data_IF_317865993041
#
_entry.id   IF_317865993041
#
_cell.length_a   1.000
_cell.length_b   1.000
_cell.length_c   1.000
_cell.angle_alpha   90.00
_cell.angle_beta   90.00
_cell.angle_gamma   90.00
#
_symmetry.space_group_name_H-M   'P 1'
#
loop_
_entity.id
_entity.type
_entity.pdbx_description
1 polymer ?
#
# COMPACT_ATOMS: atom_id res chain seq x y z
N UNK A 1 37.09 1.56 4.93
CA UNK A 1 36.52 2.99 4.24
C UNK A 1 37.61 3.21 3.81
N UNK A 2 38.64 3.90 4.84
CA UNK A 2 40.01 4.88 4.77
C UNK A 2 40.71 4.13 3.41
N UNK A 3 41.01 2.62 3.65
CA UNK A 3 42.22 2.18 2.61
C UNK A 3 41.81 1.83 1.52
N UNK A 4 40.17 1.80 0.88
CA UNK A 4 39.79 1.18 -0.45
C UNK A 4 39.41 3.30 -1.12
N UNK A 5 39.51 4.06 -0.32
CA UNK A 5 39.48 5.57 -1.07
C UNK A 5 41.14 6.09 -0.87
N UNK A 6 42.13 5.77 -0.10
CA UNK A 6 43.78 5.56 -0.25
C UNK A 6 43.79 4.86 -1.46
N UNK A 7 43.35 4.08 -2.11
CA UNK A 7 43.54 3.19 -2.68
C UNK A 7 43.24 3.64 -4.08
N UNK A 8 41.72 3.92 -4.68
CA UNK A 8 41.27 5.40 -5.09
C UNK A 8 42.41 6.66 -5.70
N UNK A 9 42.67 7.38 -4.64
CA UNK A 9 43.78 8.34 -4.90
C UNK A 9 45.17 7.89 -5.66
N UNK A 10 45.63 6.52 -4.98
CA UNK A 10 46.82 5.99 -5.80
C UNK A 10 46.74 5.51 -7.08
N UNK A 11 45.18 5.21 -7.35
CA UNK A 11 45.28 5.14 -8.78
C UNK A 11 45.08 6.38 -9.80
N UNK A 12 44.31 7.46 -8.68
CA UNK A 12 44.50 8.48 -9.80
C UNK A 12 45.86 9.38 -9.95
N UNK A 13 46.41 9.44 -8.79
CA UNK A 13 48.38 9.86 -9.35
C UNK A 13 48.68 8.89 -9.76
N UNK A 14 48.66 7.57 -9.94
CA UNK A 14 49.21 6.89 -10.75
C UNK A 14 48.72 7.23 -12.40
N UNK A 15 47.55 7.68 -12.74
CA UNK A 15 47.19 7.52 -14.08
C UNK A 15 48.01 9.34 -14.61
N UNK A 16 47.98 10.13 -13.41
CA UNK A 16 48.39 11.40 -13.67
C UNK A 16 50.09 11.26 -14.09
N UNK A 17 50.59 10.54 -13.26
CA UNK A 17 51.95 10.41 -13.59
C UNK A 17 52.49 9.92 -15.58
N UNK A 18 51.63 8.56 -15.59
CA UNK A 18 51.63 7.86 -16.77
C UNK A 18 51.42 9.22 -17.83
N UNK A 19 50.35 9.55 -17.46
CA UNK A 19 49.54 10.57 -18.74
C UNK A 19 50.89 11.85 -18.53
N UNK A 20 51.55 12.49 -17.83
CA UNK A 20 52.70 13.14 -17.66
C UNK A 20 53.89 12.52 -18.02
N UNK A 21 53.80 11.00 -18.10
CA UNK A 21 55.11 10.37 -18.94
C UNK A 21 54.78 10.37 -20.55
N UNK A 22 53.67 9.84 -20.96
CA UNK A 22 53.25 9.83 -21.98
C UNK A 22 53.52 11.26 -22.77
N UNK A 23 53.42 12.92 -21.77
CA UNK A 23 53.26 14.04 -22.20
C UNK A 23 55.22 14.28 -22.92
N UNK A 24 56.14 13.49 -22.19
CA UNK A 24 57.49 14.12 -21.48
C UNK A 24 57.96 13.25 -22.67
N UNK A 25 57.44 11.92 -23.07
CA UNK A 25 58.38 11.01 -24.10
C UNK A 25 57.48 11.70 -25.65
N UNK A 26 56.70 11.48 -25.98
CA UNK A 26 56.22 12.34 -26.89
C UNK A 26 57.25 13.73 -27.01
N UNK A 27 57.33 14.68 -26.82
CA UNK A 27 58.65 15.97 -26.99
C UNK A 27 59.87 15.43 -26.62
N UNK A 28 60.43 14.20 -26.32
CA UNK A 28 61.69 14.26 -26.50
C UNK A 28 61.67 13.15 -27.80
N UNK A 29 60.77 11.92 -27.91
CA UNK A 29 60.88 11.23 -29.48
C UNK A 29 60.93 12.27 -30.22
N UNK A 30 60.35 13.04 -30.27
CA UNK A 30 60.12 13.88 -31.54
C UNK A 30 61.29 14.93 -31.76
N UNK A 31 62.07 14.87 -30.94
CA UNK A 31 63.47 15.69 -31.00
C UNK A 31 64.98 15.03 -31.56
N UNK A 32 64.95 13.20 -31.47
CA UNK A 32 65.72 12.59 -31.69
C UNK A 32 65.75 12.23 -33.26
N UNK A 33 66.19 12.65 -34.34
CA UNK A 33 66.40 12.51 -35.45
C UNK A 33 66.60 11.47 -36.23
N UNK A 34 67.61 10.62 -35.27
CA UNK A 34 68.38 9.67 -36.11
C UNK A 34 67.41 8.25 -35.48
N UNK A 35 65.97 8.22 -34.83
CA UNK A 35 65.49 7.38 -34.43
C UNK A 35 64.24 6.35 -35.81
N UNK A 36 64.25 5.55 -35.64
CA UNK A 36 62.99 5.28 -36.53
C UNK A 36 61.96 5.30 -36.22
N UNK A 37 61.05 5.70 -37.06
CA UNK A 37 59.32 6.21 -36.94
C UNK A 37 59.10 5.04 -36.46
N UNK A 38 59.10 4.01 -36.72
CA UNK A 38 58.46 2.59 -36.28
C UNK A 38 58.67 2.91 -34.34
N UNK A 39 59.69 2.68 -34.19
CA UNK A 39 60.06 2.56 -32.67
C UNK A 39 60.07 3.53 -32.18
N UNK A 40 59.24 5.15 -32.37
CA UNK A 40 58.89 6.31 -31.84
C UNK A 40 57.49 5.54 -31.64
N UNK A 41 56.39 4.98 -32.65
CA UNK A 41 54.63 5.02 -32.68
C UNK A 41 55.17 3.55 -31.50
N UNK A 42 56.07 2.56 -32.01
CA UNK A 42 55.67 1.32 -30.67
C UNK A 42 55.67 1.97 -29.53
N UNK A 43 56.64 2.69 -28.98
CA UNK A 43 57.05 3.18 -27.64
C UNK A 43 55.73 4.46 -27.46
N UNK A 44 55.21 5.03 -28.13
CA UNK A 44 53.94 5.91 -28.22
C UNK A 44 52.80 5.40 -27.65
N UNK A 45 52.60 3.95 -28.56
CA UNK A 45 51.64 2.95 -28.37
C UNK A 45 51.43 2.14 -27.17
N UNK A 46 52.71 1.61 -26.44
CA UNK A 46 52.97 1.16 -25.30
C UNK A 46 52.45 2.09 -23.95
N UNK A 47 53.25 3.22 -24.32
CA UNK A 47 52.88 4.20 -22.90
C UNK A 47 51.14 4.70 -23.41
N UNK A 48 50.63 4.50 -24.10
CA UNK A 48 49.14 5.23 -24.28
C UNK A 48 48.29 3.64 -24.10
N UNK A 49 48.83 2.66 -24.38
CA UNK A 49 48.00 1.22 -23.41
C UNK A 49 48.11 1.39 -22.24
N UNK A 50 49.19 1.64 -21.22
CA UNK A 50 49.40 1.58 -20.07
C UNK A 50 48.71 3.12 -18.95
N UNK A 51 48.50 4.07 -20.22
CA UNK A 51 47.39 4.94 -20.05
C UNK A 51 45.75 3.92 -19.69
N UNK A 52 45.26 3.37 -20.85
CA UNK A 52 44.61 3.21 -20.89
C UNK A 52 44.07 1.84 -19.44
N UNK A 53 44.95 1.16 -19.43
CA UNK A 53 45.24 0.45 -18.39
C UNK A 53 44.96 1.07 -16.91
N UNK A 54 45.54 2.20 -16.99
CA UNK A 54 45.27 2.58 -15.46
C UNK A 54 44.02 3.65 -15.35
N UNK A 55 43.38 4.16 -16.55
CA UNK A 55 42.34 4.49 -16.57
C UNK A 55 41.10 3.75 -15.91
N UNK A 56 41.57 2.49 -16.69
CA UNK A 56 40.68 1.12 -15.82
C UNK A 56 40.83 0.43 -14.90
N UNK A 57 41.88 0.37 -14.26
CA UNK A 57 42.08 0.30 -12.73
C UNK A 57 41.38 1.74 -11.97
N UNK A 58 41.28 2.40 -12.45
CA UNK A 58 40.88 3.84 -11.69
C UNK A 58 39.30 3.47 -11.70
N UNK A 59 39.15 3.22 -12.83
CA UNK A 59 37.51 3.16 -12.77
C UNK A 59 36.69 2.16 -12.20
N UNK A 60 37.50 0.75 -12.09
CA UNK A 60 36.84 -0.19 -11.14
C UNK A 60 37.22 0.06 -10.03
N UNK A 61 38.01 0.49 -9.21
CA UNK A 61 38.60 1.04 -7.69
C UNK A 61 37.38 2.16 -7.40
N UNK A 62 36.87 3.33 -8.52
CA UNK A 62 35.89 4.10 -8.08
C UNK A 62 34.37 3.26 -7.93
N UNK A 63 34.24 2.06 -8.98
CA UNK A 63 33.04 1.37 -9.03
C UNK A 63 32.98 0.60 -7.33
N UNK A 64 34.22 -0.35 -7.44
CA UNK A 64 34.23 -0.71 -5.89
C UNK A 64 34.28 -0.23 -4.67
N UNK A 65 34.70 1.87 -4.72
CA UNK A 65 34.38 2.58 -3.60
C UNK A 65 32.88 2.56 -3.40
N UNK A 66 32.19 3.08 -4.69
CA UNK A 66 30.59 3.32 -4.39
C UNK A 66 30.04 2.68 -4.17
N UNK A 67 30.28 1.33 -4.09
CA UNK A 67 29.36 0.08 -3.74
C UNK A 67 29.80 -0.12 -2.06
N UNK A 68 31.09 0.11 -1.99
CA UNK A 68 31.16 -0.21 -0.42
C UNK A 68 30.43 1.21 0.13
N UNK A 69 30.79 2.02 -0.04
CA UNK A 69 29.87 3.48 0.83
C UNK A 69 28.66 3.15 0.72
N UNK A 70 27.92 2.36 -0.50
CA UNK A 70 26.50 2.67 -0.56
C UNK A 70 25.92 1.31 0.45
N UNK A 71 26.74 0.46 0.57
CA UNK A 71 26.58 -0.99 1.69
C UNK A 71 26.74 -0.03 2.79
N UNK A 72 27.79 0.49 3.23
CA UNK A 72 27.90 0.93 4.60
C UNK A 72 26.84 1.82 5.11
N UNK A 73 26.83 2.76 3.87
CA UNK A 73 25.20 3.94 4.13
C UNK A 73 24.00 3.03 4.75
N UNK A 74 23.85 2.23 4.09
CA UNK A 74 22.55 1.07 3.81
C UNK A 74 22.79 0.44 5.19
N UNK A 75 23.94 -0.14 5.81
CA UNK A 75 24.28 -0.71 6.92
C UNK A 75 24.05 0.43 8.76
N UNK A 76 24.64 1.28 8.66
CA UNK A 76 24.09 2.61 9.11
C UNK A 76 22.87 2.61 9.29
N UNK A 77 21.71 3.33 8.16
CA UNK A 77 20.36 3.09 8.12
C UNK A 77 19.45 2.37 9.19
N UNK A 78 20.26 0.84 8.75
CA UNK A 78 19.61 -0.05 9.62
C UNK A 78 20.23 0.17 11.01
N UNK A 79 20.68 0.35 11.29
CA UNK A 79 21.59 0.19 12.85
C UNK A 79 20.41 1.53 13.66
N UNK A 80 20.59 2.54 13.16
CA UNK A 80 19.85 3.87 13.17
C UNK A 80 18.46 3.09 13.17
N UNK A 81 18.05 2.31 12.11
CA UNK A 81 16.55 2.28 12.30
C UNK A 81 15.73 1.47 13.92
N UNK A 82 16.90 0.49 13.94
CA UNK A 82 16.82 -0.75 15.42
C UNK A 82 16.89 0.10 16.54
N UNK A 83 17.34 1.43 16.34
CA UNK A 83 17.78 2.13 17.71
C UNK A 83 16.33 2.90 17.45
N UNK A 84 15.78 3.14 16.43
CA UNK A 84 14.42 4.09 16.58
C UNK A 84 13.89 3.29 17.53
N UNK A 85 13.21 2.05 16.32
CA UNK A 85 12.46 1.20 16.77
C UNK A 85 12.13 0.35 17.80
N UNK A 86 13.48 0.37 19.24
CA UNK A 86 13.47 0.40 20.43
C UNK A 86 12.81 1.68 21.08
N UNK A 87 13.07 2.77 20.58
CA UNK A 87 12.50 3.72 21.60
C UNK A 87 11.44 4.24 20.99
N UNK A 88 10.13 3.45 19.83
CA UNK A 88 9.16 3.36 19.98
C UNK A 88 8.67 4.71 18.72
N UNK A 89 9.92 5.39 18.44
CA UNK A 89 9.82 6.51 17.35
C UNK A 89 9.54 6.53 16.18
N UNK A 90 9.32 5.23 15.86
CA UNK A 90 8.71 4.72 14.29
C UNK A 90 8.07 5.62 13.99
N UNK A 91 6.63 5.59 14.85
CA UNK A 91 5.61 5.97 14.60
C UNK A 91 5.62 7.76 14.01
N UNK A 92 6.53 8.57 14.49
CA UNK A 92 7.03 9.92 14.08
C UNK A 92 7.30 9.73 12.60
N UNK A 93 8.59 8.67 11.89
CA UNK A 93 8.78 9.44 11.20
C UNK A 93 8.35 9.64 9.64
N UNK A 94 9.21 10.81 8.79
CA UNK A 94 8.37 11.14 7.48
C UNK A 94 8.61 10.33 6.04
N UNK A 95 7.38 10.58 5.77
CA UNK A 95 7.32 9.35 4.43
C UNK A 95 8.54 8.40 4.25
N UNK A 96 9.24 9.76 3.36
CA UNK A 96 10.41 9.33 2.67
C UNK A 96 11.33 8.23 3.62
N UNK A 97 11.30 9.26 4.86
CA UNK A 97 12.21 7.49 5.73
C UNK A 97 11.60 6.56 5.92
N UNK A 98 10.04 6.49 5.90
CA UNK A 98 9.60 5.34 5.84
C UNK A 98 9.61 4.21 4.76
N UNK A 99 9.68 4.86 3.61
CA UNK A 99 9.85 4.40 2.21
C UNK A 99 11.42 3.55 2.19
N UNK A 100 12.26 4.06 3.00
CA UNK A 100 13.58 3.76 2.73
C UNK A 100 13.44 2.16 3.73
N UNK A 101 13.09 2.26 4.37
CA UNK A 101 12.85 1.10 5.38
C UNK A 101 11.88 -0.13 5.13
N UNK A 102 10.63 0.32 4.48
CA UNK A 102 9.90 -0.59 3.79
C UNK A 102 10.90 -1.43 2.68
N UNK A 103 11.53 -0.65 1.99
CA UNK A 103 12.34 -1.33 1.00
C UNK A 103 13.60 -2.42 1.64
N UNK A 104 13.67 -2.27 2.50
CA UNK A 104 14.55 -3.09 3.30
C UNK A 104 14.28 -4.46 3.84
N UNK A 105 12.84 -4.13 3.95
CA UNK A 105 12.20 -5.27 4.69
C UNK A 105 11.09 -6.03 3.50
N UNK A 106 11.55 -7.45 3.13
CA UNK A 106 10.44 -8.41 2.32
C UNK A 106 9.01 -8.82 3.08
N UNK A 107 8.51 -7.55 3.54
CA UNK A 107 6.90 -7.93 3.79
C UNK A 107 6.43 -8.44 2.89
N UNK A 108 5.57 -9.45 3.58
CA UNK A 108 4.72 -10.24 2.77
C UNK A 108 3.26 -10.20 3.55
N UNK A 109 2.17 -9.60 3.28
CA UNK A 109 0.94 -9.62 4.10
C UNK A 109 -0.13 -10.87 3.81
N UNK A 110 -0.58 -11.60 4.41
CA UNK A 110 -1.42 -12.74 3.64
C UNK A 110 -2.84 -12.72 5.00
N UNK A 111 -3.86 -12.43 3.85
CA UNK A 111 -5.04 -12.40 4.67
C UNK A 111 -5.74 -13.83 5.36
N UNK A 112 -6.24 -14.06 6.31
CA UNK A 112 -6.33 -15.43 7.16
C UNK A 112 -7.99 -15.45 6.65
N UNK A 113 -8.54 -14.87 5.92
CA UNK A 113 -9.75 -15.45 5.73
C UNK A 113 -10.29 -14.67 4.85
N UNK A 114 -11.73 -15.10 4.41
CA UNK A 114 -12.07 -15.26 2.63
C UNK A 114 -12.00 -13.26 2.43
N UNK A 115 -11.74 -12.46 2.06
CA UNK A 115 -11.94 -11.14 1.05
C UNK A 115 -12.88 -11.25 0.24
N UNK A 116 -13.69 -10.59 0.86
CA UNK A 116 -15.22 -10.60 -0.12
C UNK A 116 -14.51 -8.65 -0.74
N UNK A 117 -15.04 -8.87 -2.15
CA UNK A 117 -14.81 -8.22 -2.64
C UNK A 117 -16.47 -7.21 -2.53
N UNK A 118 -15.91 -5.93 -2.17
CA UNK A 118 -17.61 -4.77 -2.15
C UNK A 118 -16.74 -3.64 -3.11
N UNK A 119 -18.24 -3.19 -3.95
CA UNK A 119 -18.14 -1.78 -3.83
C UNK A 119 -17.65 -0.91 -3.11
N UNK A 120 -16.54 -0.20 -3.94
CA UNK A 120 -16.18 0.95 -2.78
C UNK A 120 -17.06 1.73 -2.27
N UNK A 121 -18.45 2.38 -2.95
CA UNK A 121 -19.10 3.04 -2.63
C UNK A 121 -20.39 2.47 -1.49
N UNK A 122 -20.35 3.43 -0.08
CA UNK A 122 -21.13 3.00 0.56
C UNK A 122 -22.71 3.40 0.57
N UNK A 123 -23.35 2.28 1.09
CA UNK A 123 -24.87 2.34 0.79
C UNK A 123 -25.24 3.30 1.89
N UNK A 124 -25.87 4.59 1.22
CA UNK A 124 -26.40 5.43 1.50
C UNK A 124 -26.93 5.93 3.56
N UNK A 125 -27.57 4.48 3.75
CA UNK A 125 -28.62 3.86 4.31
C UNK A 125 -27.50 3.15 5.38
N UNK A 126 -26.50 2.24 5.49
CA UNK A 126 -25.63 1.87 5.85
C UNK A 126 -24.58 3.51 6.54
N UNK A 127 -24.32 4.34 5.69
CA UNK A 127 -23.76 4.89 6.19
C UNK A 127 -24.13 6.08 7.38
N UNK A 128 -25.15 6.36 7.02
CA UNK A 128 -26.65 7.07 8.05
C UNK A 128 -26.51 6.17 9.10
N UNK A 129 -27.16 5.28 9.27
CA UNK A 129 -26.50 4.35 10.63
C UNK A 129 -25.52 4.36 11.33
N UNK A 130 -24.20 4.15 10.57
CA UNK A 130 -22.84 4.34 11.04
C UNK A 130 -22.59 5.95 11.76
N UNK A 131 -22.86 6.93 11.37
CA UNK A 131 -22.96 8.25 11.03
C UNK A 131 -23.77 8.90 12.13
N UNK A 132 -24.95 8.21 12.25
CA UNK A 132 -25.70 8.71 13.15
C UNK A 132 -25.54 7.82 14.72
N UNK A 133 -25.21 6.81 14.57
CA UNK A 133 -24.87 5.95 15.72
C UNK A 133 -25.73 5.20 15.96
N UNK A 134 -27.31 5.36 14.81
CA UNK A 134 -28.54 4.70 15.35
C UNK A 134 -28.91 3.29 14.93
N UNK A 135 -29.10 2.65 15.80
CA UNK A 135 -28.86 0.96 15.98
C UNK A 135 -30.02 0.36 14.96
N UNK A 136 -29.93 -1.03 14.61
CA UNK A 136 -30.89 -1.73 13.48
C UNK A 136 -31.67 -2.96 14.39
N UNK A 137 -33.36 -1.98 14.28
CA UNK A 137 -34.26 -3.19 14.73
C UNK A 137 -33.96 -4.60 14.58
N UNK A 138 -34.55 -5.27 15.50
CA UNK A 138 -34.80 -6.82 15.29
C UNK A 138 -36.20 -6.99 14.04
N UNK A 139 -35.60 -8.47 13.82
CA UNK A 139 -37.01 -8.38 12.98
C UNK A 139 -38.18 -7.88 13.35
N UNK A 140 -39.17 -7.64 11.80
CA UNK A 140 -40.11 -7.28 12.77
C UNK A 140 -41.00 -8.68 12.64
N UNK A 141 -42.35 -8.45 13.78
CA UNK A 141 -42.68 -9.57 14.12
C UNK A 141 -44.21 -9.20 13.33
N UNK A 142 -45.49 -10.00 13.18
CA UNK A 142 -46.70 -9.55 12.67
C UNK A 142 -47.52 -9.02 13.62
N UNK A 143 -47.18 -9.05 15.01
CA UNK A 143 -47.83 -8.44 15.67
C UNK A 143 -47.30 -6.45 16.35
N UNK A 144 -46.41 -6.47 15.81
CA UNK A 144 -45.86 -5.12 16.07
C UNK A 144 -46.01 -4.12 14.64
N UNK A 145 -46.40 -4.87 13.03
CA UNK A 145 -46.73 -4.71 11.79
C UNK A 145 -47.44 -3.43 11.75
N UNK A 146 -48.58 -3.96 12.55
CA UNK A 146 -50.07 -2.59 12.73
C UNK A 146 -49.32 -1.17 12.87
N UNK A 147 -48.59 -1.00 13.71
CA UNK A 147 -48.06 -0.11 14.04
C UNK A 147 -47.02 0.83 13.11
N UNK A 148 -46.35 -0.25 11.88
CA UNK A 148 -45.32 0.81 11.07
C UNK A 148 -46.73 0.73 9.91
N UNK A 149 -47.49 -0.11 9.67
CA UNK A 149 -48.34 0.85 9.00
C UNK A 149 -49.52 2.09 8.94
N UNK A 150 -49.56 2.34 10.47
CA UNK A 150 -50.00 3.38 10.76
C UNK A 150 -48.81 4.67 10.62
N UNK A 151 -47.58 4.52 10.88
CA UNK A 151 -46.71 5.24 10.86
C UNK A 151 -46.34 5.31 9.35
N UNK A 152 -46.44 5.24 8.41
CA UNK A 152 -46.52 5.10 7.18
C UNK A 152 -47.21 5.57 6.58
N UNK A 153 -49.14 5.43 7.10
CA UNK A 153 -49.96 6.06 6.20
C UNK A 153 -50.06 7.65 6.70
N UNK A 154 -49.51 7.75 7.72
CA UNK A 154 -49.11 9.29 8.65
C UNK A 154 -48.12 9.73 7.58
N UNK A 155 -47.05 9.60 7.53
CA UNK A 155 -45.91 9.83 6.51
C UNK A 155 -45.93 10.09 4.80
N UNK A 156 -46.86 8.92 4.57
CA UNK A 156 -47.22 9.23 2.98
C UNK A 156 -48.57 9.23 2.55
N UNK A 157 -48.49 10.21 1.65
CA UNK A 157 -49.94 10.92 1.11
C UNK A 157 -50.35 10.01 0.00
N UNK A 158 -49.73 8.74 -0.55
CA UNK A 158 -50.09 7.67 -1.14
C UNK A 158 -49.98 6.19 -0.77
N UNK A 159 -50.46 5.27 -0.25
CA UNK A 159 -50.49 3.79 -0.28
C UNK A 159 -48.98 3.74 -0.54
N UNK A 160 -47.99 3.59 0.10
CA UNK A 160 -46.98 2.96 0.16
C UNK A 160 -46.86 1.34 -0.09
N UNK A 161 -47.63 0.64 0.78
CA UNK A 161 -48.18 -0.67 0.76
C UNK A 161 -48.67 -1.24 -0.88
N UNK A 162 -48.29 -0.97 -1.85
CA UNK A 162 -48.62 -2.22 -2.87
C UNK A 162 -48.19 -3.57 -2.35
N UNK A 163 -49.19 -4.16 -2.45
CA UNK A 163 -49.13 -5.89 -2.55
C UNK A 163 -48.56 -6.01 -3.83
N UNK A 164 -47.38 -5.61 -4.12
CA UNK A 164 -46.73 -7.01 -5.20
C UNK A 164 -46.24 -7.91 -4.88
N UNK A 165 -46.00 -9.34 -5.35
CA UNK A 165 -45.97 -10.55 -4.96
C UNK A 165 -45.24 -10.69 -3.60
N UNK A 166 -44.07 -9.91 -3.24
CA UNK A 166 -43.94 -9.92 -2.19
C UNK A 166 -44.26 -9.12 -0.91
N UNK A 167 -44.68 -9.76 0.23
CA UNK A 167 -45.16 -8.63 1.13
C UNK A 167 -43.99 -7.37 1.97
N UNK A 168 -44.24 -6.48 2.08
CA UNK A 168 -43.66 -5.38 2.35
C UNK A 168 -42.95 -5.33 3.73
N UNK A 169 -43.69 -6.60 4.72
CA UNK A 169 -42.88 -6.62 6.00
C UNK A 169 -41.78 -7.58 5.75
N UNK A 170 -41.96 -8.36 4.79
CA UNK A 170 -40.63 -9.36 4.51
C UNK A 170 -39.60 -8.24 3.50
N UNK A 171 -40.18 -7.55 3.01
CA UNK A 171 -38.99 -6.88 2.12
C UNK A 171 -38.43 -5.88 3.62
N UNK A 172 -38.72 -5.47 4.28
CA UNK A 172 -38.32 -4.50 5.65
C UNK A 172 -37.45 -5.64 6.27
N UNK A 173 -37.74 -6.83 6.80
CA UNK A 173 -37.38 -7.34 7.34
C UNK A 173 -35.48 -8.14 6.52
N UNK A 174 -35.94 -8.35 5.49
CA UNK A 174 -34.80 -8.27 4.46
C UNK A 174 -33.65 -7.06 4.47
N UNK A 175 -34.41 -6.25 4.71
CA UNK A 175 -33.33 -5.02 4.95
C UNK A 175 -32.66 -4.82 5.86
N UNK A 176 -33.47 -4.87 7.45
CA UNK A 176 -32.90 -5.03 8.30
C UNK A 176 -31.71 -6.12 8.79
N UNK A 177 -32.29 -7.33 8.32
CA UNK A 177 -31.25 -8.51 7.93
C UNK A 177 -30.12 -8.45 7.58
N UNK A 178 -30.14 -7.57 5.95
CA UNK A 178 -28.92 -6.92 5.71
C UNK A 178 -28.23 -6.15 6.54
N UNK A 179 -28.62 -5.41 7.19
CA UNK A 179 -27.59 -4.31 7.92
C UNK A 179 -27.23 -4.89 9.30
N UNK A 180 -27.69 -5.90 9.84
CA UNK A 180 -27.61 -6.11 11.15
C UNK A 180 -26.57 -7.57 10.46
N UNK A 181 -26.30 -8.24 9.37
CA UNK A 181 -25.24 -9.16 9.20
C UNK A 181 -23.96 -8.52 8.55
N UNK A 182 -24.49 -7.46 7.73
CA UNK A 182 -23.42 -7.22 6.61
C UNK A 182 -23.72 -7.58 5.40
N UNK A 183 -24.15 -9.19 5.14
CA UNK A 183 -24.36 -9.53 3.74
C UNK A 183 -24.47 -8.99 2.62
N UNK A 184 -24.56 -9.06 1.40
CA UNK A 184 -24.05 -8.92 -0.04
C UNK A 184 -25.79 -8.98 -0.57
N UNK A 185 -26.27 -8.01 -1.34
CA UNK A 185 -27.50 -8.02 -1.57
C UNK A 185 -28.02 -9.03 -2.12
N UNK A 186 -27.31 -10.18 -3.32
CA UNK A 186 -27.20 -11.37 -3.50
C UNK A 186 -27.16 -12.26 -2.59
N UNK A 187 -26.77 -11.98 -1.56
CA UNK A 187 -26.44 -13.22 -0.43
C UNK A 187 -27.75 -13.10 0.46
N UNK A 188 -28.50 -12.23 0.70
CA UNK A 188 -30.13 -12.18 1.27
C UNK A 188 -30.83 -13.12 1.38
N UNK A 189 -31.12 -14.19 2.32
CA UNK A 189 -31.96 -15.32 2.59
C UNK A 189 -33.20 -14.90 1.74
N UNK A 190 -33.36 -16.38 0.99
CA UNK A 190 -34.42 -16.40 0.24
C UNK A 190 -35.69 -16.11 0.61
N UNK A 191 -35.71 -16.51 2.21
CA UNK A 191 -37.05 -16.39 2.42
C UNK A 191 -37.81 -14.87 2.61
N UNK A 192 -36.76 -13.69 2.10
CA UNK A 192 -37.09 -12.39 2.07
C UNK A 192 -37.45 -11.95 0.76
N UNK A 193 -37.72 -12.42 -0.06
CA UNK A 193 -37.93 -12.36 -1.58
C UNK A 193 -36.66 -11.61 -2.12
N UNK A 194 -37.29 -11.74 -3.61
CA UNK A 194 -36.10 -10.99 -4.11
C UNK A 194 -35.81 -9.59 -3.87
N UNK A 195 -34.03 -9.54 -3.49
CA UNK A 195 -33.43 -8.72 -3.00
C UNK A 195 -33.10 -7.15 -3.63
N UNK A 196 -33.37 -7.34 -5.28
CA UNK A 196 -33.45 -6.00 -5.82
C UNK A 196 -34.76 -5.35 -4.88
N UNK A 197 -36.04 -5.96 -4.76
CA UNK A 197 -37.50 -4.73 -4.47
C UNK A 197 -36.82 -4.89 -2.82
N UNK A 198 -36.55 -5.39 -2.51
CA UNK A 198 -36.03 -5.24 -0.67
C UNK A 198 -35.35 -3.40 -0.69
N UNK A 199 -34.02 -3.45 -2.15
CA UNK A 199 -33.01 -2.54 -2.25
C UNK A 199 -33.94 -1.15 -2.56
N UNK A 200 -34.75 -1.74 -3.60
CA UNK A 200 -35.24 -0.52 -4.41
C UNK A 200 -36.52 0.28 -3.10
N UNK A 201 -36.66 -0.61 -2.21
CA UNK A 201 -37.75 -0.10 -1.20
C UNK A 201 -36.75 0.85 -0.29
N UNK A 202 -35.68 0.52 0.56
CA UNK A 202 -35.06 0.60 1.23
C UNK A 202 -34.33 2.28 0.62
N UNK A 203 -34.09 2.27 -0.59
CA UNK A 203 -33.33 3.39 -1.29
C UNK A 203 -34.61 4.78 -1.46
N UNK A 204 -35.67 3.96 -1.95
CA UNK A 204 -37.01 5.13 -2.27
C UNK A 204 -37.04 5.41 -0.62
N UNK A 205 -37.75 4.73 0.19
CA UNK A 205 -37.79 5.34 1.74
C UNK A 205 -37.19 6.38 2.59
N UNK A 206 -35.66 6.07 2.06
CA UNK A 206 -34.13 6.40 2.67
C UNK A 206 -34.76 7.65 1.72
N UNK A 207 -34.61 8.10 0.47
CA UNK A 207 -35.04 8.96 0.07
C UNK A 207 -35.99 10.11 0.38
N UNK A 208 -36.97 9.31 0.72
CA UNK A 208 -38.35 10.47 1.50
C UNK A 208 -38.16 10.34 3.00
N UNK A 209 -37.03 10.55 3.26
CA UNK A 209 -37.00 10.21 4.81
C UNK A 209 -37.49 9.68 6.00
N UNK A 210 -38.35 8.27 5.15
CA UNK A 210 -38.86 7.72 6.03
C UNK A 210 -38.44 6.69 7.03
N UNK A 211 -37.21 6.41 6.07
CA UNK A 211 -35.91 5.25 6.96
C UNK A 211 -35.83 5.47 8.64
N UNK A 212 -35.32 6.78 8.68
CA UNK A 212 -35.22 7.12 10.08
C UNK A 212 -36.18 7.08 11.31
N UNK A 213 -37.39 7.80 10.91
CA UNK A 213 -38.83 7.57 11.28
C UNK A 213 -39.19 6.18 11.41
N UNK A 214 -38.90 5.46 10.65
CA UNK A 214 -39.15 4.12 10.78
C UNK A 214 -37.80 3.16 12.22
N UNK A 215 -36.97 3.29 11.98
CA UNK A 215 -35.88 2.78 12.58
C UNK A 215 -36.08 3.23 13.87
N UNK A 216 -36.03 4.65 14.41
CA UNK A 216 -36.25 5.31 15.47
C UNK A 216 -37.66 4.23 16.10
N UNK A 217 -38.70 4.54 15.45
CA UNK A 217 -39.94 3.58 16.20
C UNK A 217 -39.93 2.18 16.19
N UNK A 218 -39.50 1.42 15.48
CA UNK A 218 -38.80 0.21 15.98
C UNK A 218 -37.84 -0.13 16.99
N UNK A 219 -36.91 0.89 16.94
CA UNK A 219 -35.82 0.74 18.13
C UNK A 219 -36.55 1.06 19.13
N UNK A 220 -37.55 1.48 19.36
CA UNK A 220 -38.13 1.83 20.92
C UNK A 220 -39.34 0.99 20.86
N UNK A 221 -39.89 -0.34 19.97
CA UNK A 221 -40.69 -0.66 20.41
C UNK A 221 -39.89 -2.08 20.85
N UNK A 222 -38.99 -2.61 20.55
CA UNK A 222 -38.22 -3.60 20.62
C UNK A 222 -36.39 -3.99 21.29
N UNK A 223 -35.86 -4.78 20.35
CA UNK A 223 -34.34 -5.15 20.34
C UNK A 223 -33.60 -4.32 19.46
N UNK A 224 -32.50 -3.82 19.94
CA UNK A 224 -31.79 -3.44 18.41
C UNK A 224 -30.23 -4.11 18.47
N UNK A 225 -29.74 -3.78 17.71
CA UNK A 225 -28.07 -4.35 17.33
C UNK A 225 -27.58 -3.02 16.50
N UNK A 226 -26.05 -2.48 17.30
CA UNK A 226 -25.12 -2.01 16.58
C UNK A 226 -25.08 -2.60 14.99
N UNK A 227 -25.29 -1.51 13.95
CA UNK A 227 -24.87 -1.99 12.62
C UNK A 227 -23.95 -2.69 11.98
N UNK A 228 -24.03 -3.97 11.66
CA UNK A 228 -22.69 -4.55 11.30
C UNK A 228 -21.62 -3.75 10.42
N UNK A 229 -20.49 -3.34 11.17
CA UNK A 229 -18.98 -2.78 10.28
C UNK A 229 -18.43 -3.71 10.06
N UNK A 230 -18.05 -4.04 8.31
CA UNK A 230 -16.85 -4.99 8.24
C UNK A 230 -15.87 -4.22 8.94
N UNK A 231 -14.82 -4.93 9.21
CA UNK A 231 -13.30 -4.11 9.63
C UNK A 231 -12.88 -3.88 8.20
N UNK A 232 -12.02 -2.45 8.16
CA UNK A 232 -11.40 -2.21 6.92
C UNK A 232 -10.26 -2.99 6.52
N UNK A 233 -9.59 -3.63 7.59
CA UNK A 233 -8.58 -4.61 7.41
C UNK A 233 -8.86 -6.24 8.08
N UNK A 234 -9.16 -7.24 6.34
CA UNK A 234 -9.20 -8.24 7.42
C UNK A 234 -8.33 -9.32 8.49
N UNK A 235 -8.48 -9.81 9.11
CA UNK A 235 -7.61 -10.36 10.02
C UNK A 235 -6.14 -11.18 9.07
N UNK A 236 -4.92 -10.51 9.08
CA UNK A 236 -4.11 -11.19 8.34
C UNK A 236 -2.23 -11.22 8.79
N UNK A 237 -1.89 -12.17 8.43
CA UNK A 237 -0.32 -12.40 8.86
C UNK A 237 0.38 -11.66 8.17
N UNK A 238 1.46 -11.01 8.66
CA UNK A 238 2.61 -10.38 8.39
C UNK A 238 3.78 -11.39 8.65
N UNK A 239 3.85 -11.22 7.66
CA UNK A 239 5.82 -12.17 7.40
C UNK A 239 6.34 -10.80 7.03
N UNK A 240 7.72 -11.13 7.38
CA UNK A 240 8.88 -9.98 7.56
C UNK A 240 10.32 -10.88 7.36
N UNK A 241 10.76 -10.87 6.07
CA UNK A 241 12.21 -11.30 5.81
C UNK A 241 12.78 -10.04 5.59
N UNK A 242 14.31 -9.96 5.88
CA UNK A 242 15.21 -8.70 4.71
C UNK A 242 15.26 -9.34 3.71
N UNK A 243 15.42 -7.90 2.65
CA UNK A 243 15.98 -8.40 1.51
C UNK A 243 17.34 -8.16 1.36
N UNK A 244 18.42 -9.23 0.87
CA UNK A 244 19.36 -9.33 0.77
C UNK A 244 20.26 -10.20 1.82
N UNK A 245 19.89 -11.24 2.12
CA UNK A 245 20.02 -12.10 3.34
C UNK A 245 20.94 -13.16 2.39
N UNK A 246 22.20 -12.64 2.06
CA UNK A 246 23.63 -13.27 1.64
C UNK A 246 23.97 -14.29 2.61
N UNK A 247 23.36 -15.77 2.03
CA UNK A 247 23.51 -16.74 2.31
C UNK A 247 25.34 -17.07 2.04
N UNK A 248 25.82 -16.72 3.66
CA UNK A 248 27.37 -17.08 3.47
C UNK A 248 27.72 -18.23 4.16
N UNK A 249 27.75 -19.21 3.66
CA UNK A 249 28.20 -20.56 3.27
C UNK A 249 29.64 -20.30 3.14
#
# INVERSE_FOLDING_TARGET
MGKQRERVTAFENSLREREAAVARATVELARIRDLDQTVKEAALRQLAEDVRDAMAQLAMGREVLAEQEKAHRAATAVSDLVLMARAGLLQGLAADRMSEVIHLLDITVRPLGEVRKRSGVSCKVTEWHVRTGTPVPAEVTESVWPAVEELTTTHFQRRQFARGTVDVRTQVNGILCRLRTGCLWAELPARYGPWALAKDRQNTWFKKGFWPVLVNHLNLLGDSVPIRREPFVPSFEVLVGVTGGLSRT
#
